data_IF_504557540620
#
_entry.id   IF_504557540620
#
_cell.length_a   1.000
_cell.length_b   1.000
_cell.length_c   1.000
_cell.angle_alpha   90.00
_cell.angle_beta   90.00
_cell.angle_gamma   90.00
#
_symmetry.space_group_name_H-M   'P 1'
#
loop_
_entity.id
_entity.type
_entity.pdbx_description
1 polymer ?
#
# COMPACT_ATOMS: atom_id res chain seq x y z
N UNK A 1 -41.38 -55.57 -35.24
CA UNK A 1 -40.62 -55.91 -34.04
C UNK A 1 -41.16 -54.76 -33.26
N UNK A 2 -41.93 -55.72 -32.63
CA UNK A 2 -42.45 -55.17 -30.83
C UNK A 2 -43.06 -56.52 -29.95
N UNK A 3 -42.51 -56.53 -28.96
CA UNK A 3 -42.65 -57.91 -27.86
C UNK A 3 -42.22 -57.24 -26.64
N UNK A 4 -43.90 -57.60 -25.95
CA UNK A 4 -43.81 -56.81 -24.07
C UNK A 4 -43.36 -58.36 -23.35
N UNK A 5 -42.70 -58.07 -22.51
CA UNK A 5 -43.17 -58.35 -20.96
C UNK A 5 -42.59 -58.27 -19.46
N UNK A 6 -43.66 -58.04 -18.75
CA UNK A 6 -43.42 -58.03 -17.00
C UNK A 6 -41.85 -58.24 -16.90
N UNK A 7 -41.58 -57.79 -15.80
CA UNK A 7 -42.13 -57.17 -14.64
C UNK A 7 -41.24 -56.83 -12.70
N UNK A 8 -41.54 -56.51 -11.95
CA UNK A 8 -43.06 -56.40 -11.23
C UNK A 8 -42.85 -55.06 -10.52
N UNK A 9 -43.51 -55.34 -9.19
CA UNK A 9 -43.15 -54.17 -8.15
C UNK A 9 -42.82 -54.91 -6.65
N UNK A 10 -42.19 -54.60 -5.49
CA UNK A 10 -41.79 -55.09 -4.71
C UNK A 10 -40.77 -53.23 -3.72
N UNK A 11 -41.41 -53.00 -2.61
CA UNK A 11 -40.79 -51.96 -2.11
C UNK A 11 -40.65 -52.38 -0.62
N UNK A 12 -39.43 -51.34 -0.02
CA UNK A 12 -39.64 -51.18 1.47
C UNK A 12 -38.88 -49.52 2.06
N UNK A 13 -39.62 -49.16 2.81
CA UNK A 13 -39.35 -47.90 3.33
C UNK A 13 -38.08 -48.54 4.38
N UNK A 14 -38.05 -47.27 5.34
CA UNK A 14 -36.57 -46.57 6.21
C UNK A 14 -35.71 -46.34 5.65
N UNK A 15 -34.30 -44.27 6.33
CA UNK A 15 -35.48 -44.15 6.98
C UNK A 15 -34.50 -42.98 7.75
N UNK A 16 -34.48 -42.24 8.50
CA UNK A 16 -32.99 -41.05 8.21
C UNK A 16 -32.52 -41.23 9.52
N UNK A 17 -31.15 -41.08 9.44
CA UNK A 17 -30.13 -41.33 10.59
C UNK A 17 -29.29 -40.32 11.09
N UNK A 18 -29.92 -39.30 11.70
CA UNK A 18 -28.65 -38.25 12.46
C UNK A 18 -27.82 -38.71 12.91
N UNK A 19 -26.38 -38.55 12.86
CA UNK A 19 -24.87 -38.75 12.91
C UNK A 19 -25.14 -37.76 14.50
N UNK A 20 -25.27 -38.12 16.23
CA UNK A 20 -25.13 -37.12 16.71
C UNK A 20 -23.56 -38.22 17.46
N UNK A 21 -22.79 -37.54 18.08
CA UNK A 21 -21.35 -38.37 18.87
C UNK A 21 -21.20 -36.60 19.54
N UNK A 22 -21.40 -37.62 21.22
CA UNK A 22 -21.29 -36.70 22.09
C UNK A 22 -20.45 -37.44 23.15
N UNK A 23 -19.35 -37.17 24.04
CA UNK A 23 -18.97 -38.03 25.27
C UNK A 23 -18.30 -39.05 24.61
N UNK A 24 -16.67 -38.96 25.26
CA UNK A 24 -16.05 -39.58 25.76
C UNK A 24 -15.43 -38.72 27.11
N UNK A 25 -16.35 -38.82 28.46
CA UNK A 25 -15.78 -38.22 29.47
C UNK A 25 -14.67 -39.04 30.07
N UNK A 26 -14.06 -37.90 30.63
CA UNK A 26 -12.58 -38.04 31.27
C UNK A 26 -12.71 -37.26 32.61
N UNK A 27 -13.24 -37.47 33.79
CA UNK A 27 -13.04 -37.17 34.98
C UNK A 27 -12.04 -37.26 35.69
N UNK A 28 -11.20 -35.94 35.64
CA UNK A 28 -9.94 -36.14 36.82
C UNK A 28 -10.56 -35.84 38.74
N UNK A 29 -10.44 -36.19 38.93
CA UNK A 29 -10.43 -35.73 40.45
C UNK A 29 -9.27 -34.43 40.60
N UNK A 30 -10.00 -33.25 40.93
CA UNK A 30 -8.70 -32.06 41.17
C UNK A 30 -8.41 -32.14 42.82
N UNK A 31 -7.24 -32.46 42.71
CA UNK A 31 -6.33 -32.32 44.37
C UNK A 31 -5.73 -30.38 43.74
N UNK A 32 -6.48 -30.32 45.37
CA UNK A 32 -5.97 -28.97 45.93
C UNK A 32 -4.19 -29.39 45.93
N UNK A 33 -3.15 -28.28 45.40
CA UNK A 33 -2.60 -27.80 46.22
C UNK A 33 -2.18 -26.61 46.16
N UNK A 34 -1.56 -25.44 46.87
CA UNK A 34 -1.23 -23.98 47.25
C UNK A 34 -0.10 -24.03 46.78
N UNK A 35 -0.05 -23.49 45.22
CA UNK A 35 1.67 -22.43 45.16
C UNK A 35 1.52 -21.33 44.71
N UNK A 36 1.21 -20.72 45.63
CA UNK A 36 0.93 -19.31 45.00
C UNK A 36 2.30 -18.04 44.53
N UNK A 37 2.60 -18.47 43.34
CA UNK A 37 3.53 -17.60 42.54
C UNK A 37 3.53 -18.13 40.93
N UNK A 38 2.84 -17.65 40.62
CA UNK A 38 2.80 -17.88 39.14
C UNK A 38 1.42 -16.96 38.20
N UNK A 39 0.57 -16.50 38.88
CA UNK A 39 -0.74 -16.00 38.13
C UNK A 39 -0.53 -15.17 37.31
N UNK A 40 0.71 -14.34 36.82
CA UNK A 40 0.88 -13.52 36.30
C UNK A 40 0.96 -13.44 34.98
N UNK A 41 1.52 -14.53 34.22
CA UNK A 41 1.85 -15.50 32.91
C UNK A 41 1.01 -15.93 32.27
N UNK A 42 -0.04 -16.77 33.13
CA UNK A 42 -1.09 -17.35 32.33
C UNK A 42 -2.20 -16.45 31.83
N UNK A 43 -2.33 -15.24 32.48
CA UNK A 43 -3.54 -14.57 32.25
C UNK A 43 -2.44 -13.23 30.77
N UNK A 44 -1.60 -13.46 30.51
CA UNK A 44 -0.55 -12.53 30.06
C UNK A 44 -0.35 -13.45 28.59
N UNK A 45 -0.42 -14.88 28.33
CA UNK A 45 -0.26 -15.93 27.45
C UNK A 45 -1.31 -15.87 26.98
N UNK A 46 -2.64 -16.05 27.58
CA UNK A 46 -3.79 -16.09 27.22
C UNK A 46 -4.70 -14.81 26.56
N UNK A 47 -4.04 -13.77 27.17
CA UNK A 47 -4.42 -12.04 26.52
C UNK A 47 -3.69 -11.97 25.08
N UNK A 48 -2.48 -12.74 25.29
CA UNK A 48 -1.38 -12.48 23.98
C UNK A 48 -2.22 -13.39 22.98
N UNK A 49 -2.00 -14.50 22.93
CA UNK A 49 -3.28 -15.15 22.32
C UNK A 49 -4.31 -14.79 21.43
N UNK A 50 -5.45 -14.35 22.93
CA UNK A 50 -6.54 -13.73 22.23
C UNK A 50 -6.51 -12.35 21.40
N UNK A 51 -5.22 -11.35 21.42
CA UNK A 51 -5.21 -10.55 20.48
C UNK A 51 -4.43 -10.95 19.35
N UNK A 52 -3.67 -12.16 19.32
CA UNK A 52 -2.89 -12.61 18.03
C UNK A 52 -3.98 -13.07 17.30
N UNK A 53 -5.18 -13.69 18.02
CA UNK A 53 -6.40 -13.96 16.81
C UNK A 53 -7.69 -13.31 16.46
N UNK A 54 -7.39 -12.36 17.45
CA UNK A 54 -8.19 -11.07 16.98
C UNK A 54 -7.59 -10.17 15.21
N UNK A 55 -6.26 -9.71 15.85
CA UNK A 55 -5.78 -9.43 14.60
C UNK A 55 -5.62 -10.32 13.53
N UNK A 56 -5.38 -11.81 13.62
CA UNK A 56 -5.24 -12.40 12.62
C UNK A 56 -6.64 -12.85 11.61
N UNK A 57 -7.78 -12.67 13.12
CA UNK A 57 -9.29 -12.56 12.48
C UNK A 57 -9.83 -11.77 11.54
N UNK A 58 -9.05 -10.19 11.60
CA UNK A 58 -9.23 -9.70 10.83
C UNK A 58 -8.85 -9.28 9.67
N UNK A 59 -7.18 -9.73 8.99
CA UNK A 59 -6.47 -9.54 7.93
C UNK A 59 -6.81 -11.12 7.69
N UNK A 60 -7.68 -11.76 7.78
CA UNK A 60 -7.96 -13.01 7.07
C UNK A 60 -9.58 -12.53 6.15
N UNK A 61 -10.37 -11.90 7.04
CA UNK A 61 -11.21 -11.43 6.44
C UNK A 61 -11.15 -10.05 5.43
N UNK A 62 -10.01 -9.74 5.22
CA UNK A 62 -9.46 -8.22 4.62
C UNK A 62 -9.22 -8.92 3.55
N UNK A 63 -8.10 -10.38 3.50
CA UNK A 63 -7.59 -10.91 2.41
C UNK A 63 -8.81 -11.24 1.83
N UNK A 64 -9.75 -12.19 2.38
CA UNK A 64 -11.35 -13.01 1.53
C UNK A 64 -12.23 -12.88 1.02
N UNK A 65 -11.59 -11.65 0.08
CA UNK A 65 -12.47 -11.09 -1.17
C UNK A 65 -13.37 -11.82 -1.63
N UNK A 66 -14.44 -12.19 -2.20
CA UNK A 66 -15.06 -12.88 -2.50
C UNK A 66 -15.72 -12.03 -4.04
N UNK A 67 -15.10 -11.36 -5.00
CA UNK A 67 -16.10 -10.43 -5.87
C UNK A 67 -15.34 -11.29 -6.98
N UNK A 68 -15.65 -10.63 -8.77
CA UNK A 68 -16.36 -11.52 -9.66
C UNK A 68 -14.57 -11.23 -10.60
N UNK A 69 -14.13 -12.44 -11.19
CA UNK A 69 -13.04 -11.99 -12.01
C UNK A 69 -12.69 -10.84 -12.68
N UNK A 70 -14.10 -10.40 -13.57
CA UNK A 70 -14.28 -9.86 -14.64
C UNK A 70 -13.98 -8.20 -13.99
N UNK A 71 -14.54 -7.58 -13.00
CA UNK A 71 -14.47 -6.30 -12.09
C UNK A 71 -13.25 -6.19 -12.05
N UNK A 72 -12.28 -7.45 -11.07
CA UNK A 72 -11.03 -7.42 -10.81
C UNK A 72 -9.99 -6.85 -11.68
N UNK A 73 -10.14 -7.23 -12.29
CA UNK A 73 -8.64 -6.68 -13.94
C UNK A 73 -8.94 -5.37 -13.63
N UNK A 74 -9.75 -4.92 -14.52
CA UNK A 74 -10.19 -3.12 -14.43
C UNK A 74 -9.84 -2.38 -13.08
N UNK A 75 -9.80 -2.80 -12.22
CA UNK A 75 -9.47 -2.71 -10.60
C UNK A 75 -8.23 -2.77 -10.44
N UNK A 76 -7.62 -3.18 -10.67
CA UNK A 76 -6.02 -4.51 -10.78
C UNK A 76 -5.02 -3.18 -11.62
N UNK A 77 -5.68 -2.84 -12.92
CA UNK A 77 -5.33 -1.91 -13.90
C UNK A 77 -5.02 -0.54 -13.51
N UNK A 78 -6.51 0.15 -12.43
CA UNK A 78 -6.61 0.98 -12.32
C UNK A 78 -5.84 1.38 -10.81
N UNK A 79 -5.70 0.44 -9.71
CA UNK A 79 -4.42 0.32 -9.24
C UNK A 79 -3.38 0.75 -9.07
N UNK A 80 -2.64 -0.22 -10.25
CA UNK A 80 -1.41 0.00 -10.92
C UNK A 80 -0.71 1.38 -11.08
N UNK A 81 -1.72 1.46 -12.08
CA UNK A 81 -2.12 3.15 -12.80
C UNK A 81 -1.57 4.24 -12.06
N UNK A 82 -2.82 4.51 -10.78
CA UNK A 82 -2.68 5.17 -9.48
C UNK A 82 -1.54 5.19 -8.88
N UNK A 83 -1.05 3.96 -8.81
CA UNK A 83 0.35 3.92 -7.85
C UNK A 83 1.45 4.35 -8.66
N UNK A 84 1.24 4.32 -10.06
CA UNK A 84 2.49 4.93 -11.00
C UNK A 84 2.40 6.30 -10.91
N UNK A 85 0.97 6.91 -10.83
CA UNK A 85 0.88 8.12 -11.32
C UNK A 85 0.75 8.76 -9.56
N UNK A 86 0.86 8.45 -8.58
CA UNK A 86 1.26 9.19 -7.65
C UNK A 86 2.65 9.12 -7.43
N UNK A 87 3.56 7.95 -7.62
CA UNK A 87 4.70 7.88 -7.19
C UNK A 87 5.45 8.89 -8.38
N UNK A 88 5.05 8.85 -9.47
CA UNK A 88 5.46 10.00 -10.99
C UNK A 88 5.30 11.29 -10.02
N UNK A 89 4.17 11.82 -9.59
CA UNK A 89 3.78 13.07 -9.02
C UNK A 89 4.67 13.35 -7.67
N UNK A 90 5.16 11.91 -7.21
CA UNK A 90 6.12 12.11 -6.21
C UNK A 90 7.49 12.91 -6.06
N UNK A 91 8.19 12.43 -7.24
CA UNK A 91 9.47 12.15 -8.21
C UNK A 91 9.34 13.60 -8.26
N UNK A 92 8.63 13.78 -9.55
CA UNK A 92 8.66 15.04 -9.96
C UNK A 92 8.10 16.53 -9.51
N UNK A 93 9.00 17.27 -9.09
CA UNK A 93 8.95 18.87 -8.55
C UNK A 93 8.65 19.83 -9.46
N UNK A 94 8.37 20.39 -10.18
CA UNK A 94 8.83 21.96 -11.21
C UNK A 94 9.38 22.94 -10.34
N UNK A 95 8.80 22.96 -9.28
CA UNK A 95 8.94 23.89 -8.31
C UNK A 95 10.21 23.94 -7.61
N UNK A 96 10.88 22.60 -7.32
CA UNK A 96 12.47 22.42 -6.63
C UNK A 96 13.19 22.05 -7.42
N UNK A 97 12.88 20.87 -8.31
CA UNK A 97 13.88 20.36 -9.49
C UNK A 97 14.27 21.50 -10.89
N UNK A 98 13.06 22.51 -11.21
CA UNK A 98 13.42 22.95 -12.13
C UNK A 98 12.66 22.66 -13.51
N UNK A 99 11.59 21.80 -13.34
CA UNK A 99 11.45 21.25 -14.82
C UNK A 99 10.73 22.17 -16.22
N UNK A 100 10.59 22.23 -17.07
CA UNK A 100 9.85 23.31 -17.79
C UNK A 100 8.61 22.14 -17.75
N UNK A 101 8.15 22.54 -16.62
CA UNK A 101 6.20 22.61 -16.76
C UNK A 101 6.14 23.49 -16.03
N UNK A 102 5.33 24.39 -16.56
CA UNK A 102 4.26 25.71 -15.91
C UNK A 102 3.85 25.10 -14.55
N UNK A 103 4.10 24.84 -12.70
CA UNK A 103 3.25 24.32 -11.65
C UNK A 103 1.86 24.94 -11.34
N UNK A 104 1.69 26.04 -11.65
CA UNK A 104 0.32 26.71 -11.67
C UNK A 104 -0.21 26.44 -12.89
N UNK A 105 -0.36 25.65 -13.88
CA UNK A 105 -0.93 25.64 -14.83
C UNK A 105 -1.46 23.97 -15.25
N UNK A 106 -3.07 24.62 -15.39
CA UNK A 106 -4.09 23.41 -15.30
C UNK A 106 -3.62 21.84 -15.59
N UNK A 107 -3.16 21.85 -16.36
CA UNK A 107 -2.41 20.40 -17.06
C UNK A 107 -1.67 19.74 -15.48
N UNK A 108 -0.20 20.55 -14.86
CA UNK A 108 0.12 20.04 -13.92
C UNK A 108 -0.97 20.36 -12.66
N UNK A 109 -1.36 20.97 -12.49
CA UNK A 109 -2.34 21.00 -11.22
C UNK A 109 -3.32 19.71 -10.96
N UNK A 110 -3.91 19.41 -12.27
CA UNK A 110 -4.67 18.09 -12.42
C UNK A 110 -3.96 16.89 -11.76
N UNK A 111 -2.30 17.06 -12.85
CA UNK A 111 -1.39 15.96 -12.45
C UNK A 111 -1.22 15.76 -10.92
N UNK A 112 -0.66 16.84 -10.15
CA UNK A 112 -0.58 16.82 -8.92
C UNK A 112 -1.84 16.80 -8.10
N UNK A 113 -2.89 16.29 -8.19
CA UNK A 113 -4.19 16.78 -7.69
C UNK A 113 -3.91 16.04 -6.32
N UNK A 114 -3.22 14.75 -6.34
CA UNK A 114 -2.78 13.86 -4.88
C UNK A 114 -2.11 13.93 -4.37
N UNK A 115 -0.87 15.56 -4.57
CA UNK A 115 0.25 16.15 -3.98
C UNK A 115 -0.68 17.01 -3.37
N UNK A 116 -1.73 17.50 -3.25
CA UNK A 116 -2.46 17.87 -2.26
C UNK A 116 -1.94 19.47 -2.02
N UNK A 117 -0.68 20.36 -2.86
CA UNK A 117 0.26 21.36 -3.04
C UNK A 117 -1.52 22.16 -3.04
N UNK A 118 -2.33 22.08 -4.43
CA UNK A 118 -3.31 23.33 -4.54
C UNK A 118 -3.88 23.39 -3.01
N UNK A 119 -4.39 23.22 -1.70
CA UNK A 119 -4.61 23.28 -0.65
C UNK A 119 -3.80 24.57 -0.44
N UNK A 120 -2.50 24.75 -0.75
CA UNK A 120 -2.27 26.37 -0.23
C UNK A 120 -3.25 26.96 -0.89
N UNK A 121 -3.87 27.32 -1.79
CA UNK A 121 -4.33 28.09 -2.54
C UNK A 121 -5.46 28.61 -2.34
N UNK A 122 -6.54 27.47 -1.22
CA UNK A 122 -7.88 27.42 -0.28
C UNK A 122 -7.39 27.87 0.70
N UNK A 123 -6.30 27.85 1.38
CA UNK A 123 -5.94 28.58 3.17
C UNK A 123 -6.19 27.34 3.60
N UNK A 124 -5.83 27.58 5.07
CA UNK A 124 -5.64 26.84 6.21
C UNK A 124 -6.42 26.17 6.98
N UNK A 125 -8.14 26.39 6.61
CA UNK A 125 -9.30 26.19 6.87
C UNK A 125 -9.70 24.98 6.20
N UNK A 126 -9.24 24.49 4.68
CA UNK A 126 -9.77 24.01 3.77
C UNK A 126 -8.37 22.54 4.11
N UNK A 127 -7.26 22.96 4.64
CA UNK A 127 -6.19 21.85 5.10
C UNK A 127 -6.58 20.91 6.24
N UNK A 128 -6.97 21.90 7.04
CA UNK A 128 -7.75 21.55 8.27
C UNK A 128 -8.73 20.42 7.88
N UNK A 129 -9.80 21.21 7.30
CA UNK A 129 -11.01 19.86 7.11
C UNK A 129 -10.75 18.67 6.11
N UNK A 130 -9.60 19.15 4.84
CA UNK A 130 -8.55 17.31 4.31
C UNK A 130 -8.42 16.52 5.30
N UNK A 131 -7.25 17.03 6.47
CA UNK A 131 -6.36 16.56 7.57
C UNK A 131 -7.39 16.08 8.55
N UNK A 132 -8.20 16.25 9.47
CA UNK A 132 -9.10 15.71 10.12
C UNK A 132 -10.21 14.71 9.76
N UNK A 133 -10.80 15.08 8.15
CA UNK A 133 -11.49 13.73 7.18
C UNK A 133 -10.47 13.13 7.54
N UNK A 134 -9.33 12.88 6.58
CA UNK A 134 -8.84 11.69 7.15
C UNK A 134 -8.34 11.03 7.57
N UNK A 135 -7.98 11.61 9.21
CA UNK A 135 -7.84 11.50 10.95
C UNK A 135 -9.17 10.36 10.73
N UNK A 136 -10.44 11.13 10.72
CA UNK A 136 -11.83 10.49 11.08
C UNK A 136 -11.66 9.33 10.03
N UNK A 137 -11.58 9.24 8.93
CA UNK A 137 -11.52 7.68 8.03
C UNK A 137 -10.70 6.78 8.80
N UNK A 138 -9.47 7.03 9.04
CA UNK A 138 -8.70 6.07 10.18
C UNK A 138 -8.97 5.86 10.98
N UNK A 139 -9.34 6.99 11.88
CA UNK A 139 -10.34 6.34 13.17
C UNK A 139 -11.40 5.31 12.71
N UNK A 140 -12.49 5.61 12.03
CA UNK A 140 -13.68 4.64 11.31
C UNK A 140 -12.21 3.27 11.38
N UNK A 141 -11.49 3.40 10.59
CA UNK A 141 -11.07 1.83 9.79
C UNK A 141 -10.56 1.12 11.12
N UNK A 142 -9.65 1.90 11.71
CA UNK A 142 -9.26 1.14 13.33
C UNK A 142 -10.24 0.79 14.10
N UNK A 143 -11.55 1.54 14.42
CA UNK A 143 -12.54 1.11 15.49
C UNK A 143 -13.36 -0.26 14.82
N UNK A 144 -13.34 -0.15 13.53
CA UNK A 144 -14.44 -0.99 12.75
C UNK A 144 -13.49 -2.65 12.95
N UNK A 145 -11.75 -2.61 12.74
CA UNK A 145 -11.11 -3.40 12.71
C UNK A 145 -11.09 -4.14 14.14
N UNK A 146 -10.98 -3.11 15.20
CA UNK A 146 -10.96 -3.33 16.68
C UNK A 146 -12.42 -4.37 17.09
N UNK A 147 -13.58 -3.82 16.43
CA UNK A 147 -15.03 -4.32 15.95
C UNK A 147 -15.09 -5.48 15.45
N UNK A 148 -14.76 -6.18 14.74
CA UNK A 148 -14.04 -7.35 13.90
C UNK A 148 -13.66 -8.42 14.46
N UNK A 149 -12.35 -7.63 15.30
CA UNK A 149 -11.84 -8.52 16.28
C UNK A 149 -12.50 -8.99 17.54
N UNK A 150 -13.14 -8.02 17.93
CA UNK A 150 -14.13 -8.13 19.17
C UNK A 150 -15.13 -9.07 18.64
N UNK A 151 -15.97 -9.46 17.89
CA UNK A 151 -16.90 -10.49 17.14
C UNK A 151 -16.33 -11.74 17.01
N UNK A 152 -14.86 -11.83 16.54
CA UNK A 152 -14.49 -13.03 16.54
C UNK A 152 -14.03 -13.68 17.85
N UNK A 153 -13.50 -13.03 18.94
CA UNK A 153 -13.05 -13.04 20.22
C UNK A 153 -14.92 -13.61 20.97
N UNK A 154 -16.13 -12.96 21.05
CA UNK A 154 -17.36 -13.53 21.00
C UNK A 154 -17.96 -14.71 20.18
N UNK A 155 -17.36 -15.03 19.31
CA UNK A 155 -17.73 -15.75 18.16
C UNK A 155 -19.26 -15.45 17.65
N UNK A 156 -19.29 -14.30 17.91
CA UNK A 156 -21.13 -13.70 17.53
C UNK A 156 -20.72 -12.38 16.19
N UNK A 157 -21.53 -12.87 15.19
CA UNK A 157 -21.64 -11.94 13.92
C UNK A 157 -23.04 -11.40 14.26
N UNK A 158 -23.01 -10.30 14.72
CA UNK A 158 -24.75 -9.80 14.79
C UNK A 158 -24.78 -9.04 13.48
N UNK A 159 -23.96 -8.75 12.49
CA UNK A 159 -24.37 -8.12 11.32
C UNK A 159 -22.96 -8.37 10.64
N UNK A 160 -22.93 -8.33 9.38
CA UNK A 160 -21.85 -8.80 8.18
C UNK A 160 -21.78 -7.71 7.53
N UNK A 161 -22.19 -6.40 7.60
CA UNK A 161 -22.16 -5.07 6.59
C UNK A 161 -20.79 -4.52 6.89
N UNK A 162 -20.35 -4.50 8.58
CA UNK A 162 -18.81 -3.92 8.99
C UNK A 162 -17.80 -4.58 7.89
N UNK A 163 -18.01 -5.69 7.95
CA UNK A 163 -16.56 -6.61 7.18
C UNK A 163 -16.60 -5.78 5.53
N UNK A 164 -17.41 -5.62 5.11
CA UNK A 164 -17.87 -5.17 3.22
C UNK A 164 -17.41 -3.41 3.70
N UNK A 165 -18.01 -2.95 4.63
CA UNK A 165 -17.22 -1.45 4.68
C UNK A 165 -15.80 -1.41 4.87
N UNK A 166 -15.61 -2.11 5.92
CA UNK A 166 -13.93 -1.98 6.05
C UNK A 166 -13.15 -2.65 5.12
N UNK A 167 -13.59 -3.65 4.18
CA UNK A 167 -12.87 -4.12 3.12
C UNK A 167 -13.16 -2.97 1.99
N UNK A 168 -14.04 -2.50 1.56
CA UNK A 168 -14.17 -1.15 0.72
C UNK A 168 -13.00 -0.16 1.38
N UNK A 169 -13.17 0.41 2.60
CA UNK A 169 -12.10 1.40 2.76
C UNK A 169 -10.80 1.41 3.23
N UNK A 170 -10.19 -0.39 3.44
CA UNK A 170 -9.08 -0.41 2.91
C UNK A 170 -8.47 -0.62 1.34
N UNK A 171 -9.48 -1.18 0.75
CA UNK A 171 -8.94 -1.53 -0.77
C UNK A 171 -8.93 0.32 -0.94
N UNK A 172 -9.57 1.22 -0.53
CA UNK A 172 -9.57 2.68 -1.13
C UNK A 172 -8.54 3.29 -0.39
N UNK A 173 -8.47 3.22 0.66
CA UNK A 173 -7.24 4.16 1.49
C UNK A 173 -5.74 3.64 1.43
N UNK A 174 -5.93 2.01 1.78
CA UNK A 174 -4.61 1.49 2.02
C UNK A 174 -3.93 0.90 0.57
N UNK A 175 -4.82 0.84 -0.46
CA UNK A 175 -4.31 -0.05 -1.33
C UNK A 175 -4.37 0.77 -2.74
N UNK A 176 -5.36 1.84 -2.85
CA UNK A 176 -5.48 2.71 -3.96
C UNK A 176 -4.80 3.91 -4.17
N UNK A 177 -5.20 4.27 -2.76
CA UNK A 177 -4.58 6.15 -2.09
C UNK A 177 -3.42 6.04 -1.02
N UNK A 178 -2.87 5.03 -1.40
CA UNK A 178 -1.62 4.95 0.02
C UNK A 178 -0.52 5.86 -0.27
N UNK A 179 -0.28 6.62 -1.48
CA UNK A 179 0.81 7.35 -1.42
C UNK A 179 -0.03 8.52 -1.06
N UNK A 180 -0.68 9.09 -1.93
CA UNK A 180 -1.86 10.11 -1.59
C UNK A 180 -2.28 10.30 0.12
N UNK A 181 -2.78 9.35 0.62
CA UNK A 181 -2.79 9.25 2.06
C UNK A 181 -1.60 9.94 2.79
N UNK A 182 0.05 9.10 2.78
CA UNK A 182 0.93 9.55 2.95
C UNK A 182 1.47 11.30 2.52
N UNK A 183 0.78 11.61 1.61
CA UNK A 183 1.39 12.84 1.59
C UNK A 183 0.23 13.48 2.33
N UNK A 184 -0.65 13.36 2.38
CA UNK A 184 -1.69 14.64 2.87
C UNK A 184 -1.19 14.34 5.02
N UNK A 185 -1.16 13.07 5.35
CA UNK A 185 -0.37 12.77 6.26
C UNK A 185 0.99 13.38 6.82
N UNK A 186 1.70 13.67 5.62
CA UNK A 186 3.18 14.46 5.44
C UNK A 186 2.97 16.03 5.35
N UNK A 187 1.71 16.46 4.95
CA UNK A 187 1.66 17.58 4.94
C UNK A 187 1.90 18.66 6.59
N UNK A 188 1.21 17.74 7.59
CA UNK A 188 1.03 18.24 8.78
C UNK A 188 2.15 18.30 9.77
N UNK A 189 3.16 17.44 8.83
CA UNK A 189 4.79 17.49 9.47
C UNK A 189 5.70 18.51 8.68
N UNK A 190 5.07 19.28 7.33
CA UNK A 190 5.94 19.45 6.34
C UNK A 190 6.87 20.46 6.57
N UNK A 191 7.32 21.34 7.54
CA UNK A 191 8.35 22.32 8.16
C UNK A 191 9.11 22.45 7.61
N UNK A 192 9.83 24.24 7.20
CA UNK A 192 11.33 24.17 6.94
C UNK A 192 12.13 23.95 7.71
N UNK A 193 13.02 22.50 7.81
CA UNK A 193 13.63 22.05 9.05
C UNK A 193 14.80 22.43 8.15
N UNK A 194 15.01 22.83 7.51
CA UNK A 194 16.65 23.06 6.93
C UNK A 194 16.22 24.09 5.66
N UNK A 195 17.21 25.34 5.47
CA UNK A 195 17.15 26.43 4.43
C UNK A 195 17.38 27.91 4.95
N UNK A 196 17.26 28.79 4.22
CA UNK A 196 16.79 30.18 4.38
C UNK A 196 15.91 30.79 6.03
N UNK A 197 16.22 31.85 6.17
CA UNK A 197 15.17 31.90 7.30
C UNK A 197 13.67 32.04 6.84
N UNK A 198 13.14 32.35 7.46
CA UNK A 198 12.33 31.55 8.71
C UNK A 198 12.31 30.26 8.88
N UNK A 199 13.28 29.52 9.94
CA UNK A 199 13.11 28.44 9.89
C UNK A 199 12.26 27.79 10.80
N UNK A 200 11.62 26.51 10.79
CA UNK A 200 10.35 25.87 11.48
C UNK A 200 9.04 26.37 11.39
N UNK A 201 8.89 27.17 9.99
CA UNK A 201 7.86 27.74 9.67
C UNK A 201 7.16 26.34 8.21
N UNK A 202 5.59 26.35 8.76
CA UNK A 202 4.81 25.65 7.77
C UNK A 202 5.13 25.56 5.95
N UNK A 203 5.51 24.58 5.34
CA UNK A 203 5.88 25.59 3.76
C UNK A 203 4.96 25.31 3.05
N UNK A 204 3.29 25.00 3.33
CA UNK A 204 2.45 25.39 2.53
C UNK A 204 1.77 27.04 2.69
N UNK A 205 1.92 27.11 3.94
CA UNK A 205 1.80 28.33 4.39
C UNK A 205 2.73 28.90 5.79
N UNK A 206 3.73 29.76 5.03
CA UNK A 206 4.66 30.59 6.16
C UNK A 206 4.28 31.34 7.02
N UNK A 207 2.98 31.72 7.09
CA UNK A 207 2.38 32.64 8.27
C UNK A 207 2.46 31.90 9.09
N UNK A 208 2.48 30.56 9.31
CA UNK A 208 2.30 29.46 10.35
C UNK A 208 3.53 28.65 11.11
N UNK A 209 3.56 29.10 12.19
CA UNK A 209 5.07 28.28 13.05
C UNK A 209 4.84 26.98 13.40
N UNK A 210 5.13 25.89 12.95
CA UNK A 210 5.65 24.49 13.43
C UNK A 210 5.48 24.24 15.03
N UNK A 211 6.53 25.16 15.54
CA UNK A 211 6.79 25.00 16.93
C UNK A 211 5.57 26.11 17.78
N UNK A 212 4.77 26.91 17.01
CA UNK A 212 3.58 27.14 17.67
C UNK A 212 2.38 26.83 17.93
N UNK A 213 1.23 27.29 18.66
CA UNK A 213 -0.25 27.14 18.35
C UNK A 213 -0.68 27.88 17.58
N UNK A 214 -1.86 27.48 16.50
CA UNK A 214 -2.29 26.23 16.58
C UNK A 214 -1.62 25.23 15.94
N UNK A 215 -0.59 25.49 15.19
CA UNK A 215 -0.50 24.01 14.18
C UNK A 215 0.59 23.05 14.67
N UNK A 216 0.97 23.59 16.09
CA UNK A 216 1.79 22.55 16.64
C UNK A 216 0.93 21.32 17.07
N UNK A 217 -0.08 21.16 17.48
CA UNK A 217 -1.07 20.33 17.53
C UNK A 217 -1.46 19.15 16.36
N UNK A 218 -1.81 20.19 15.06
CA UNK A 218 -1.60 19.56 13.88
C UNK A 218 -0.58 18.79 14.13
N UNK A 219 0.28 19.16 13.80
CA UNK A 219 1.88 18.67 13.37
C UNK A 219 2.01 16.94 14.29
N UNK A 220 1.72 17.41 15.56
CA UNK A 220 1.76 16.33 16.58
C UNK A 220 1.00 14.85 16.10
N UNK A 221 -0.39 15.53 15.84
CA UNK A 221 -1.52 14.22 15.56
C UNK A 221 -1.14 13.85 14.16
N UNK A 222 -0.86 14.74 13.11
CA UNK A 222 -0.65 14.35 11.78
C UNK A 222 0.63 13.28 11.83
N UNK A 223 1.65 13.68 12.54
CA UNK A 223 2.93 12.62 13.40
C UNK A 223 2.59 11.30 13.37
N UNK A 224 1.59 11.17 14.82
CA UNK A 224 1.21 10.17 15.39
C UNK A 224 0.47 9.04 14.13
N UNK A 225 -0.70 9.67 13.29
CA UNK A 225 -1.61 9.23 12.43
C UNK A 225 -0.69 8.71 11.47
N UNK A 226 0.56 9.70 10.74
CA UNK A 226 1.71 8.77 10.18
C UNK A 226 2.03 8.03 9.93
N UNK A 227 2.56 7.39 11.37
CA UNK A 227 2.71 6.10 11.83
C UNK A 227 2.17 5.12 12.25
N UNK A 228 0.70 5.51 12.74
CA UNK A 228 -0.15 4.31 12.77
C UNK A 228 -0.95 4.21 11.17
N UNK A 229 -0.90 4.88 10.11
CA UNK A 229 -1.46 4.45 9.00
C UNK A 229 0.24 4.10 8.25
N UNK A 230 1.23 4.17 8.35
CA UNK A 230 2.17 3.44 7.97
C UNK A 230 2.06 1.57 8.51
N UNK A 231 2.15 1.68 9.82
CA UNK A 231 1.88 0.49 10.55
C UNK A 231 0.62 -0.49 9.97
N UNK A 232 -0.08 0.24 9.90
CA UNK A 232 -1.54 -0.59 9.34
C UNK A 232 -1.45 -0.88 7.86
N UNK A 233 -0.87 0.07 7.25
CA UNK A 233 -0.71 -0.59 5.54
C UNK A 233 0.57 -1.57 5.34
N UNK A 234 1.65 -1.63 6.38
CA UNK A 234 2.63 -2.53 6.30
C UNK A 234 1.66 -4.19 6.64
N UNK A 235 1.11 -4.07 8.02
CA UNK A 235 0.22 -5.39 8.38
C UNK A 235 -0.41 -5.73 7.48
N UNK A 236 -1.75 -4.58 6.53
CA UNK A 236 -2.27 -5.35 5.77
C UNK A 236 -1.27 -6.02 4.62
N UNK A 237 -0.45 -5.16 3.85
CA UNK A 237 0.31 -5.74 2.97
C UNK A 237 0.77 -7.33 3.16
N UNK A 238 0.94 -7.52 4.44
CA UNK A 238 1.52 -8.65 4.92
C UNK A 238 0.34 -9.67 5.03
N UNK A 239 -0.63 -9.58 5.14
CA UNK A 239 -1.71 -10.42 4.64
C UNK A 239 -2.81 -10.37 3.24
N UNK A 240 -1.96 -10.04 2.10
CA UNK A 240 -2.12 -10.17 0.83
C UNK A 240 -1.66 -11.45 0.74
N UNK A 241 -1.25 -12.44 1.29
CA UNK A 241 -0.37 -13.68 1.00
C UNK A 241 -1.36 -14.44 0.82
N UNK A 242 -1.52 -15.35 -0.98
CA UNK A 242 -2.61 -16.65 -0.93
C UNK A 242 -1.71 -17.59 -0.55
N UNK A 243 -2.21 -18.19 0.25
CA UNK A 243 -1.77 -19.74 0.50
C UNK A 243 -1.69 -21.00 -0.71
N UNK A 244 -2.75 -20.45 -1.54
CA UNK A 244 -2.96 -21.42 -2.49
C UNK A 244 -2.32 -20.77 -4.02
N UNK A 245 -1.03 -22.21 -3.95
CA UNK A 245 -0.21 -21.40 -5.28
C UNK A 245 -0.43 -21.39 -6.59
N UNK A 246 -1.62 -22.61 -7.00
CA UNK A 246 -2.56 -22.14 -8.25
C UNK A 246 -3.84 -21.34 -8.23
N UNK A 247 -3.94 -20.28 -7.14
CA UNK A 247 -4.64 -19.31 -7.28
C UNK A 247 -4.37 -18.35 -8.32
N UNK A 248 -5.67 -18.29 -9.21
CA UNK A 248 -5.18 -17.33 -10.71
C UNK A 248 -6.14 -16.10 -10.86
N UNK A 249 -6.09 -15.50 -9.05
CA UNK A 249 -6.44 -14.62 -8.55
C UNK A 249 -5.10 -13.61 -9.19
N UNK A 250 -5.37 -12.50 -9.55
CA UNK A 250 -4.37 -11.40 -10.35
C UNK A 250 -3.47 -10.23 -8.75
N UNK A 251 -3.87 -10.36 -7.69
CA UNK A 251 -3.01 -9.84 -6.93
C UNK A 251 -2.46 -10.92 -5.57
N UNK A 252 -2.66 -12.41 -5.96
CA UNK A 252 -2.15 -13.50 -5.03
C UNK A 252 -1.08 -13.55 -4.72
N UNK A 253 -0.44 -13.23 -3.70
CA UNK A 253 1.17 -12.99 -3.65
C UNK A 253 1.52 -14.16 -3.06
N UNK A 254 2.47 -14.90 -3.42
CA UNK A 254 3.13 -16.06 -2.87
C UNK A 254 4.29 -15.52 -1.77
N UNK A 255 4.80 -14.26 -1.72
CA UNK A 255 5.44 -13.79 -0.87
C UNK A 255 5.35 -12.24 -0.17
N UNK A 256 4.62 -12.00 0.54
CA UNK A 256 4.58 -10.54 1.03
C UNK A 256 5.91 -9.77 1.46
N UNK A 257 6.99 -9.85 1.73
CA UNK A 257 8.21 -9.99 2.08
C UNK A 257 8.21 -8.50 0.90
N UNK A 258 8.55 -8.98 -0.39
CA UNK A 258 8.10 -8.09 -1.44
C UNK A 258 7.54 -6.86 -1.26
N UNK A 259 6.32 -6.75 -1.19
CA UNK A 259 5.70 -6.16 -1.32
C UNK A 259 5.33 -5.19 0.05
N UNK A 260 5.54 -5.67 0.90
CA UNK A 260 6.03 -4.44 2.74
C UNK A 260 7.47 -4.04 2.58
N UNK A 261 8.36 -4.64 1.56
CA UNK A 261 9.43 -4.00 1.61
C UNK A 261 9.60 -2.71 0.18
N UNK A 262 8.88 -3.04 -0.72
CA UNK A 262 8.29 -2.29 -1.58
C UNK A 262 7.65 -0.59 -1.18
N UNK A 263 6.62 -1.33 0.09
CA UNK A 263 5.50 -0.19 0.03
C UNK A 263 7.06 0.46 1.26
N UNK A 264 7.21 0.12 1.61
CA UNK A 264 8.84 0.33 2.52
C UNK A 264 9.41 1.75 1.60
N UNK A 265 9.76 1.06 0.85
CA UNK A 265 10.32 2.09 -0.08
C UNK A 265 9.55 3.35 -0.57
N UNK A 266 8.46 3.05 -0.95
CA UNK A 266 7.30 4.26 -1.11
C UNK A 266 6.76 5.03 0.07
N UNK A 267 7.04 4.69 1.20
CA UNK A 267 7.26 5.62 2.23
C UNK A 267 8.33 6.61 2.50
N UNK A 268 9.73 5.65 2.25
CA UNK A 268 10.86 6.52 2.10
C UNK A 268 10.78 7.59 0.94
N UNK A 269 10.08 7.21 -0.51
CA UNK A 269 10.24 8.10 -1.29
C UNK A 269 9.36 9.77 -1.36
N UNK A 270 8.03 9.46 -0.41
CA UNK A 270 7.36 10.33 -0.11
C UNK A 270 8.03 11.40 0.71
N UNK A 271 8.60 10.92 2.02
CA UNK A 271 9.40 11.70 3.23
C UNK A 271 10.82 12.24 2.38
N UNK A 272 11.31 12.21 1.58
CA UNK A 272 12.14 12.85 0.91
C UNK A 272 12.43 14.35 0.85
N UNK A 273 11.10 14.87 0.05
CA UNK A 273 10.85 15.98 0.13
C UNK A 273 10.21 16.88 1.18
N UNK A 274 9.96 16.10 2.46
CA UNK A 274 10.11 16.66 3.94
C UNK A 274 11.04 16.64 4.86
N UNK A 275 11.73 16.03 4.56
CA UNK A 275 13.18 16.11 4.96
C UNK A 275 14.15 17.14 4.40
N UNK A 276 14.49 17.13 3.14
CA UNK A 276 15.57 17.43 2.24
C UNK A 276 14.92 18.38 1.37
N UNK A 277 15.75 20.10 1.68
CA UNK A 277 15.18 20.94 0.76
C UNK A 277 16.03 20.92 -0.68
N UNK A 278 17.12 20.39 -0.21
CA UNK A 278 18.42 20.73 -1.71
C UNK A 278 18.01 19.54 -2.78
N UNK A 279 17.95 19.96 -4.01
CA UNK A 279 17.60 19.56 -5.37
C UNK A 279 18.22 18.20 -5.76
N UNK A 280 19.25 18.88 -5.48
CA UNK A 280 20.78 17.68 -5.93
C UNK A 280 20.48 16.40 -4.64
N UNK A 281 20.65 16.83 -3.26
CA UNK A 281 20.29 15.56 -2.56
C UNK A 281 19.25 14.64 -2.82
N UNK A 282 17.89 15.99 -3.14
CA UNK A 282 16.83 15.09 -3.13
C UNK A 282 16.63 14.36 -4.68
N UNK A 283 17.30 14.51 -5.64
CA UNK A 283 17.31 13.67 -7.14
C UNK A 283 18.26 12.91 -7.07
N UNK A 284 19.02 12.72 -6.01
CA UNK A 284 19.91 11.88 -6.18
C UNK A 284 19.36 10.56 -4.91
N UNK A 285 18.68 10.86 -3.86
CA UNK A 285 17.88 10.00 -3.05
C UNK A 285 16.96 9.69 -4.09
N UNK A 286 16.30 10.25 -4.35
CA UNK A 286 15.09 9.55 -5.63
C UNK A 286 15.52 8.33 -6.56
N UNK A 287 16.55 9.04 -7.04
CA UNK A 287 17.46 8.01 -8.09
C UNK A 287 17.53 6.64 -7.43
N UNK A 288 18.35 6.51 -6.08
CA UNK A 288 18.71 5.71 -5.17
C UNK A 288 17.40 4.62 -4.62
N UNK A 289 16.18 5.06 -4.02
CA UNK A 289 14.86 4.38 -4.00
C UNK A 289 14.36 3.88 -5.01
N UNK A 290 14.26 5.16 -6.30
CA UNK A 290 13.75 4.42 -7.20
C UNK A 290 14.24 2.97 -7.94
N UNK A 291 15.30 2.67 -7.62
CA UNK A 291 16.32 1.52 -8.08
C UNK A 291 16.27 0.79 -7.15
N UNK A 292 16.21 0.98 -6.33
CA UNK A 292 15.89 -0.18 -5.31
C UNK A 292 14.67 -0.59 -5.53
N UNK A 293 13.26 0.24 -5.32
CA UNK A 293 11.97 -0.12 -5.94
C UNK A 293 12.22 -1.41 -7.13
N UNK A 294 13.00 -0.80 -7.91
CA UNK A 294 12.41 -1.67 -9.54
C UNK A 294 13.23 -2.65 -9.20
N UNK A 295 14.41 -2.73 -8.48
CA UNK A 295 15.73 -4.00 -8.01
C UNK A 295 14.15 -4.87 -6.89
N UNK A 296 13.60 -4.36 -6.33
CA UNK A 296 13.03 -5.16 -5.13
C UNK A 296 11.85 -6.12 -6.36
N UNK A 297 11.01 -5.20 -7.24
CA UNK A 297 10.46 -5.71 -8.17
C UNK A 297 10.74 -6.41 -9.82
N UNK A 298 11.81 -6.75 -9.85
CA UNK A 298 12.66 -7.26 -10.77
C UNK A 298 13.12 -8.77 -10.16
N UNK A 299 13.54 -8.44 -8.97
CA UNK A 299 14.31 -9.29 -7.91
C UNK A 299 13.23 -10.62 -7.48
N UNK A 300 12.18 -10.36 -6.73
CA UNK A 300 11.16 -10.69 -6.29
C UNK A 300 9.90 -10.40 -7.13
N UNK A 301 9.57 -11.52 -7.90
CA UNK A 301 7.89 -11.46 -8.60
C UNK A 301 7.54 -12.03 -7.44
N UNK A 302 6.92 -10.72 -6.80
CA UNK A 302 5.55 -11.36 -5.92
C UNK A 302 4.17 -12.04 -5.84
N UNK A 303 4.14 -11.73 -7.56
CA UNK A 303 2.73 -12.12 -7.61
C UNK A 303 2.56 -13.28 -8.08
N UNK A 304 1.85 -14.24 -8.40
CA UNK A 304 1.79 -15.63 -9.18
C UNK A 304 1.05 -15.28 -10.48
N UNK A 305 0.55 -14.17 -10.55
CA UNK A 305 0.18 -13.59 -12.04
C UNK A 305 1.48 -12.44 -12.62
N UNK A 306 2.14 -13.59 -13.60
CA UNK A 306 3.21 -12.50 -14.34
C UNK A 306 2.83 -11.56 -15.00
N UNK A 307 1.38 -10.94 -15.39
CA UNK A 307 1.55 -10.08 -16.03
C UNK A 307 1.49 -8.76 -14.77
N UNK A 308 1.14 -8.86 -13.82
CA UNK A 308 0.99 -7.87 -12.71
C UNK A 308 2.39 -7.65 -12.56
N UNK A 309 3.62 -8.98 -12.45
CA UNK A 309 4.64 -8.50 -11.85
C UNK A 309 5.05 -7.88 -12.92
N UNK A 310 4.89 -7.82 -14.69
CA UNK A 310 5.44 -7.29 -15.80
C UNK A 310 5.32 -5.61 -15.59
N UNK A 311 4.28 -5.58 -15.26
CA UNK A 311 3.29 -4.41 -15.11
C UNK A 311 4.14 -3.25 -13.98
N UNK A 312 4.08 -3.79 -12.41
CA UNK A 312 4.55 -3.35 -11.52
C UNK A 312 6.16 -3.20 -11.78
N UNK A 313 6.94 -3.88 -13.00
CA UNK A 313 8.34 -3.42 -13.02
C UNK A 313 8.44 -2.48 -13.91
N UNK A 314 7.25 -2.76 -14.84
CA UNK A 314 7.55 -1.30 -16.09
C UNK A 314 7.37 -0.12 -15.09
N UNK A 315 6.41 0.28 -14.78
CA UNK A 315 5.91 1.34 -13.53
C UNK A 315 7.24 1.81 -12.76
N UNK A 316 7.77 0.73 -12.29
CA UNK A 316 9.16 1.02 -11.36
C UNK A 316 11.00 1.70 -12.09
N UNK A 317 10.43 0.86 -12.83
CA UNK A 317 11.65 1.42 -14.20
C UNK A 317 11.45 2.57 -15.10
N UNK A 318 10.04 2.75 -15.30
CA UNK A 318 9.68 4.14 -15.92
C UNK A 318 9.93 5.39 -14.39
N UNK A 319 9.66 5.10 -13.32
CA UNK A 319 10.41 6.09 -12.17
C UNK A 319 11.85 6.22 -12.13
N UNK A 320 12.43 5.08 -12.19
CA UNK A 320 14.08 5.42 -12.21
C UNK A 320 14.39 6.27 -13.37
N UNK A 321 13.41 5.68 -14.50
CA UNK A 321 14.03 6.85 -15.55
C UNK A 321 13.84 8.67 -15.54
N UNK A 322 12.44 8.85 -14.81
CA UNK A 322 12.07 10.18 -14.28
C UNK A 322 13.02 10.29 -13.19
N UNK A 323 13.35 9.55 -12.17
CA UNK A 323 14.36 10.55 -11.21
C UNK A 323 15.47 10.17 -11.92
N UNK A 324 16.51 9.42 -13.05
CA UNK A 324 17.36 9.70 -13.69
C UNK A 324 17.47 11.33 -14.63
N UNK A 325 16.56 11.18 -14.89
CA UNK A 325 16.28 12.69 -15.99
C UNK A 325 16.13 13.86 -14.49
N UNK A 326 16.02 13.45 -13.90
CA UNK A 326 15.61 14.95 -12.59
C UNK A 326 17.46 14.81 -12.35
N UNK A 327 18.16 13.76 -12.13
CA UNK A 327 19.29 14.14 -11.40
C UNK A 327 19.60 14.94 -12.77
N UNK A 328 20.07 14.65 -14.06
CA UNK A 328 20.53 15.14 -15.43
C UNK A 328 20.01 16.83 -15.19
N UNK A 329 18.95 17.08 -14.51
CA UNK A 329 18.36 18.05 -14.97
C UNK A 329 18.60 19.43 -13.60
N UNK A 330 18.99 18.87 -12.77
CA UNK A 330 19.67 19.75 -11.49
C UNK A 330 20.97 19.98 -11.59
N UNK A 331 21.51 18.94 -12.09
CA UNK A 331 23.32 19.21 -12.16
C UNK A 331 23.80 19.79 -13.40
N UNK A 332 23.04 19.56 -14.28
CA UNK A 332 23.24 20.60 -15.97
C UNK A 332 24.41 20.21 -16.17
N UNK A 333 25.11 19.30 -16.35
CA UNK A 333 26.76 18.83 -16.60
C UNK A 333 26.82 19.79 -17.96
N UNK A 334 27.96 20.62 -17.84
CA UNK A 334 28.65 21.73 -18.76
C UNK A 334 27.29 22.35 -19.77
N UNK A 335 26.28 22.64 -18.79
CA UNK A 335 25.76 23.83 -19.22
C UNK A 335 25.78 25.24 -18.95
N UNK A 336 26.02 25.90 -19.81
CA UNK A 336 26.02 27.55 -19.45
C UNK A 336 24.65 28.26 -19.29
N UNK A 337 24.77 29.24 -18.39
CA UNK A 337 23.73 29.97 -18.05
C UNK A 337 22.79 30.51 -18.16
N UNK A 338 23.15 30.45 -20.09
CA UNK A 338 22.08 31.16 -21.03
C UNK A 338 21.65 30.03 -21.38
N UNK A 339 21.73 28.49 -21.63
CA UNK A 339 21.28 27.42 -22.05
C UNK A 339 20.50 26.80 -20.76
N UNK A 340 20.20 27.28 -19.58
CA UNK A 340 19.32 26.63 -18.62
C UNK A 340 18.15 25.84 -18.88
N UNK A 341 17.47 27.38 -19.75
CA UNK A 341 15.80 27.24 -20.28
C UNK A 341 15.60 25.86 -21.41
N UNK A 342 16.60 25.68 -22.60
CA UNK A 342 16.72 24.92 -23.09
C UNK A 342 16.92 23.92 -22.73
N UNK A 343 17.70 23.45 -22.13
CA UNK A 343 18.12 22.31 -20.89
C UNK A 343 17.15 21.67 -20.56
N UNK A 344 16.27 22.60 -19.80
CA UNK A 344 15.29 22.28 -18.96
C UNK A 344 13.76 21.93 -19.67
N UNK A 345 13.81 22.35 -20.99
CA UNK A 345 12.87 21.93 -22.09
C UNK A 345 13.13 20.66 -22.86
N UNK A 346 14.68 20.31 -22.92
CA UNK A 346 15.29 19.47 -23.54
C UNK A 346 14.90 17.86 -22.43
N UNK A 347 15.41 17.73 -21.43
CA UNK A 347 15.39 16.95 -20.47
C UNK A 347 13.96 16.79 -20.15
N UNK A 348 12.53 17.91 -19.86
CA UNK A 348 11.48 17.32 -19.66
C UNK A 348 11.18 16.78 -20.92
N UNK A 349 11.05 17.20 -22.10
CA UNK A 349 10.78 16.38 -23.46
C UNK A 349 11.39 15.16 -23.43
N UNK A 350 12.78 14.76 -23.15
CA UNK A 350 12.98 13.63 -23.12
C UNK A 350 12.77 12.35 -22.01
N UNK A 351 12.72 12.88 -20.83
CA UNK A 351 11.91 12.47 -19.82
C UNK A 351 10.61 12.13 -20.24
N UNK A 352 9.74 12.50 -20.30
CA UNK A 352 8.20 12.70 -21.20
C UNK A 352 8.22 11.22 -22.35
N UNK A 353 8.77 11.18 -23.12
CA UNK A 353 8.98 10.55 -24.58
C UNK A 353 9.85 8.73 -23.78
N UNK A 354 10.79 9.13 -23.29
CA UNK A 354 11.38 7.78 -22.37
C UNK A 354 10.96 7.02 -21.25
N UNK A 355 9.16 7.64 -21.03
CA UNK A 355 8.36 6.69 -20.15
C UNK A 355 8.08 5.43 -20.80
N UNK A 356 7.69 5.61 -22.13
CA UNK A 356 6.93 4.54 -22.78
C UNK A 356 7.86 3.31 -22.93
N UNK A 357 9.31 3.71 -24.14
CA UNK A 357 10.26 2.90 -23.66
C UNK A 357 10.29 1.98 -22.18
N UNK A 358 11.07 3.27 -21.15
CA UNK A 358 11.48 2.54 -20.09
C UNK A 358 10.11 2.00 -19.35
N UNK A 359 8.98 1.69 -19.32
CA UNK A 359 8.48 0.96 -19.13
C UNK A 359 8.30 -0.55 -19.78
N UNK A 360 8.12 -0.27 -20.91
CA UNK A 360 8.40 -1.64 -22.10
C UNK A 360 9.49 -2.36 -21.71
N UNK A 361 10.62 -1.51 -21.78
CA UNK A 361 11.93 -2.26 -21.16
C UNK A 361 11.91 -2.89 -19.49
N UNK A 362 11.39 -1.80 -18.43
CA UNK A 362 10.85 -2.83 -17.34
C UNK A 362 9.90 -4.18 -17.63
N UNK A 363 8.99 -4.18 -18.13
CA UNK A 363 7.95 -5.33 -18.43
C UNK A 363 8.88 -6.81 -19.08
N UNK A 364 9.60 -5.83 -20.19
CA UNK A 364 10.46 -6.88 -21.03
C UNK A 364 11.44 -7.87 -19.94
N UNK A 365 12.20 -7.05 -19.25
CA UNK A 365 13.11 -7.46 -18.13
C UNK A 365 12.59 -8.49 -17.05
N UNK A 366 11.58 -8.06 -16.84
CA UNK A 366 10.42 -8.81 -15.42
C UNK A 366 10.41 -10.35 -16.56
N UNK A 367 9.90 -10.27 -17.60
CA UNK A 367 9.73 -11.65 -18.06
C UNK A 367 10.60 -12.50 -18.69
N UNK A 368 11.38 -11.84 -18.80
CA UNK A 368 12.87 -12.79 -19.17
C UNK A 368 13.53 -13.11 -18.18
N UNK A 369 13.95 -12.30 -16.36
CA UNK A 369 13.96 -12.56 -15.45
C UNK A 369 12.99 -14.06 -14.71
N UNK A 370 12.06 -13.88 -14.72
CA UNK A 370 11.52 -14.81 -14.44
C UNK A 370 11.13 -16.40 -15.25
N UNK A 371 11.27 -16.13 -16.88
CA UNK A 371 12.01 -17.23 -17.69
C UNK A 371 13.01 -18.01 -17.07
N UNK A 372 14.53 -16.96 -16.94
CA UNK A 372 15.38 -17.27 -16.37
C UNK A 372 15.50 -18.01 -15.31
N UNK A 373 14.68 -17.82 -14.70
CA UNK A 373 15.07 -18.47 -13.09
C UNK A 373 13.54 -19.73 -12.71
N UNK A 374 12.60 -19.63 -13.73
CA UNK A 374 11.90 -20.84 -14.05
C UNK A 374 12.74 -21.83 -14.47
N UNK A 375 13.65 -21.80 -16.15
CA UNK A 375 14.52 -22.73 -16.02
C UNK A 375 15.47 -23.29 -15.44
N UNK A 376 15.82 -22.15 -14.69
CA UNK A 376 17.30 -22.53 -13.33
C UNK A 376 16.53 -23.38 -12.31
N UNK A 377 15.16 -23.31 -11.91
CA UNK A 377 14.62 -24.00 -10.62
C UNK A 377 14.21 -25.39 -11.72
N UNK A 378 13.65 -25.70 -13.37
CA UNK A 378 13.51 -27.28 -13.95
C UNK A 378 14.72 -27.76 -13.75
N UNK A 379 15.76 -27.05 -14.09
CA UNK A 379 17.29 -27.58 -14.48
C UNK A 379 17.78 -27.86 -12.41
N UNK A 380 17.02 -27.99 -12.11
CA UNK A 380 17.66 -28.16 -10.58
C UNK A 380 16.51 -29.46 -9.68
N UNK A 381 15.36 -29.32 -10.59
CA UNK A 381 14.40 -30.50 -10.45
C UNK A 381 15.04 -31.97 -11.25
N UNK A 382 15.48 -31.94 -12.74
CA UNK A 382 15.59 -32.68 -13.02
C UNK A 382 16.99 -33.27 -12.78
#
# INVERSE_FOLDING_TARGET
MTLQRSGSVAGSSIGGGAASTVSAGSRRPRTQDESSLGRGDDDFVDRRSSLENGVFGVLFTLSKENSETRIRIRWILLKILLDGWQLFSTVIDPKLQGWDINPDGRVWTIVAVLNFRWVADLGYSAYLALLYSMLALLGVNVGLCVWVAWCFKEQKFPVVWPIKVLQVFTAFLFHAFDVASLNMLQLGISCRYFGPSPKMHFDLLPEYSCVAPPHLIQTVVSALSLVLFVVIAMLLNMAEVEVNPLSRRPLALGHSGSEVTAFAIKVLLTLVNVFFPWPRVVSCLYLVLAVALAYQYLRHPGHLVQWVSDLKSGVAIAIVWCAFAGVLLVFRPGVSANGVQAWAHALTVTMLAGLGPAFGVGMLWSRLMTKRMTKKALNALA
#
